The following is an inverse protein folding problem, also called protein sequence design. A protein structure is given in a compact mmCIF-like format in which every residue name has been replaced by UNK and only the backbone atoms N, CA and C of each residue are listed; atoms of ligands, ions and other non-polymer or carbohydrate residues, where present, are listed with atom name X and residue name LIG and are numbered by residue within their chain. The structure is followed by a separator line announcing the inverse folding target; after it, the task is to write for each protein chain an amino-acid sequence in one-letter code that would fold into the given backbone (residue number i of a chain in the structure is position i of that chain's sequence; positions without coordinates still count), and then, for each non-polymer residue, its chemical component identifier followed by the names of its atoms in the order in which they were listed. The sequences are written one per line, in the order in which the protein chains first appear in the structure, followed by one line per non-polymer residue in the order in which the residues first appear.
data_IF_914958913496
#
_entry.id   IF_914958913496
#
_cell.length_a   1.000
_cell.length_b   1.000
_cell.length_c   1.000
_cell.angle_alpha   90.00
_cell.angle_beta   90.00
_cell.angle_gamma   90.00
#
_symmetry.space_group_name_H-M   'P 1'
#
loop_
_entity.id
_entity.type
_entity.pdbx_description
1 polymer ?
#
# COMPACT_ATOMS: atom_id res chain seq x y z
N UNK A 1 30.44 3.04 -12.19
CA UNK A 1 29.82 4.64 -11.18
C UNK A 1 28.49 4.34 -10.73
N UNK A 2 28.27 4.01 -9.28
CA UNK A 2 27.25 3.63 -8.37
C UNK A 2 27.02 4.75 -7.62
N UNK A 3 25.52 5.01 -7.71
CA UNK A 3 25.42 6.23 -6.56
C UNK A 3 24.07 5.49 -6.03
N UNK A 4 23.56 5.29 -4.83
CA UNK A 4 24.00 5.69 -3.74
C UNK A 4 22.77 6.57 -2.93
N UNK A 5 22.10 5.69 -2.31
CA UNK A 5 21.08 6.18 -0.84
C UNK A 5 21.57 6.13 0.25
N UNK A 6 22.06 7.03 0.86
CA UNK A 6 22.62 6.78 1.94
C UNK A 6 21.60 7.24 3.45
N UNK A 7 21.92 6.12 4.53
CA UNK A 7 21.29 6.51 5.83
C UNK A 7 22.39 6.00 6.76
N UNK A 8 23.15 6.76 7.63
CA UNK A 8 24.20 6.38 8.47
C UNK A 8 23.31 5.98 10.05
N UNK A 9 24.26 4.79 10.76
CA UNK A 9 24.97 5.35 11.63
C UNK A 9 26.08 3.70 12.07
N UNK A 10 26.92 3.44 11.62
CA UNK A 10 27.82 2.55 12.30
C UNK A 10 27.96 2.51 13.47
N UNK A 11 28.71 1.86 15.30
CA UNK A 11 29.46 1.17 14.67
C UNK A 11 29.71 0.56 16.07
N UNK A 12 30.02 -0.92 16.60
CA UNK A 12 31.16 -1.67 17.12
C UNK A 12 30.68 -2.16 18.88
N UNK A 13 30.78 -3.27 19.07
CA UNK A 13 31.39 -3.76 20.19
C UNK A 13 32.31 -3.51 20.94
N UNK A 14 32.06 -3.87 22.66
CA UNK A 14 33.24 -3.81 23.06
C UNK A 14 32.45 -4.96 24.41
N UNK A 15 33.22 -5.84 24.84
CA UNK A 15 32.87 -6.92 26.19
C UNK A 15 33.60 -6.48 27.42
N UNK A 16 33.04 -6.61 28.28
CA UNK A 16 33.38 -7.30 30.01
C UNK A 16 32.69 -7.21 30.85
N UNK A 17 32.03 -8.64 31.02
CA UNK A 17 31.88 -8.99 32.78
C UNK A 17 31.15 -8.76 33.73
N UNK A 18 30.04 -9.66 34.40
CA UNK A 18 29.38 -9.74 35.74
C UNK A 18 28.60 -8.39 36.08
N UNK A 19 27.49 -8.81 36.28
CA UNK A 19 26.95 -9.53 37.62
C UNK A 19 25.27 -10.23 37.96
N UNK A 20 24.83 -11.48 38.28
CA UNK A 20 23.42 -11.33 38.37
C UNK A 20 22.49 -10.66 38.84
N UNK A 21 21.42 -10.38 38.11
CA UNK A 21 19.51 -10.55 38.29
C UNK A 21 19.19 -10.68 37.30
N UNK A 22 18.54 -11.71 37.58
CA UNK A 22 17.18 -12.03 36.91
C UNK A 22 15.67 -11.20 36.78
N UNK A 23 16.12 -10.29 35.81
CA UNK A 23 14.51 -10.03 35.29
C UNK A 23 14.44 -10.64 34.27
N UNK A 24 12.83 -10.67 33.93
CA UNK A 24 12.37 -11.31 32.36
C UNK A 24 12.58 -10.21 31.70
N UNK A 25 13.38 -10.07 30.76
CA UNK A 25 13.06 -8.66 29.92
C UNK A 25 11.91 -9.50 29.00
N UNK A 26 11.17 -8.14 29.03
CA UNK A 26 10.23 -8.58 27.64
C UNK A 26 10.94 -7.99 26.89
N UNK A 27 11.78 -8.36 25.63
CA UNK A 27 12.71 -7.92 24.68
C UNK A 27 11.08 -7.67 23.41
N UNK A 28 10.39 -6.55 23.51
CA UNK A 28 9.52 -6.22 22.69
C UNK A 28 10.45 -5.41 21.24
N UNK A 29 11.21 -6.82 20.42
CA UNK A 29 11.81 -5.84 19.24
C UNK A 29 10.51 -6.18 18.33
N UNK A 30 9.99 -4.65 18.33
CA UNK A 30 8.79 -3.89 17.61
C UNK A 30 9.72 -4.12 16.51
N UNK A 31 8.35 -5.36 15.79
CA UNK A 31 8.63 -5.29 14.01
C UNK A 31 8.02 -3.73 13.42
N UNK A 32 9.28 -3.84 12.36
CA UNK A 32 9.06 -2.22 11.52
C UNK A 32 7.98 -3.00 10.16
N UNK A 33 7.40 -1.70 9.45
CA UNK A 33 6.96 -2.23 8.11
C UNK A 33 7.77 -3.24 7.27
N UNK A 34 9.07 -2.49 7.11
CA UNK A 34 10.46 -3.14 6.40
C UNK A 34 10.67 -4.20 6.52
N UNK A 35 10.74 -4.81 8.18
CA UNK A 35 10.77 -6.10 8.42
C UNK A 35 9.70 -7.26 8.07
N UNK A 36 8.38 -6.61 8.09
CA UNK A 36 7.61 -7.56 7.12
C UNK A 36 7.73 -7.69 5.62
N UNK A 37 8.48 -6.90 4.81
CA UNK A 37 8.55 -6.59 3.33
C UNK A 37 9.52 -7.46 3.18
N UNK A 38 10.16 -7.61 4.21
CA UNK A 38 11.78 -8.24 4.25
C UNK A 38 11.42 -9.93 4.25
N UNK A 39 10.53 -9.89 5.13
CA UNK A 39 10.03 -11.26 5.64
C UNK A 39 8.86 -12.10 5.45
N UNK A 40 7.73 -11.37 4.62
CA UNK A 40 6.16 -12.04 4.17
C UNK A 40 6.45 -12.91 3.08
N UNK A 41 6.12 -14.48 3.14
CA UNK A 41 6.43 -15.76 1.84
C UNK A 41 5.67 -15.83 0.69
N UNK A 42 4.05 -15.14 0.78
CA UNK A 42 2.81 -15.61 -0.33
C UNK A 42 2.35 -14.11 -0.55
N UNK A 43 1.82 -13.45 0.44
CA UNK A 43 1.48 -12.51 -0.16
C UNK A 43 1.33 -11.18 1.11
N UNK A 44 1.22 -9.71 0.24
CA UNK A 44 1.35 -8.36 0.83
C UNK A 44 0.04 -8.01 0.46
N UNK A 45 -1.09 -7.49 1.01
CA UNK A 45 -2.06 -6.72 0.95
C UNK A 45 -2.17 -5.23 1.07
N UNK A 46 -2.63 -4.21 0.77
CA UNK A 46 -2.82 -3.11 1.28
C UNK A 46 -4.30 -2.66 1.19
N UNK A 47 -4.31 -1.87 1.83
CA UNK A 47 -5.94 -1.20 2.16
C UNK A 47 -6.03 0.18 2.15
N UNK A 48 -6.47 1.13 1.09
CA UNK A 48 -6.33 2.54 1.28
C UNK A 48 -7.65 2.78 1.38
N UNK A 49 -8.17 3.98 2.09
CA UNK A 49 -8.86 4.06 2.28
C UNK A 49 -9.48 5.94 2.34
N UNK A 50 -8.01 6.77 1.85
CA UNK A 50 -8.48 8.25 1.92
C UNK A 50 -8.28 8.57 0.33
N UNK A 51 -9.09 9.91 0.36
CA UNK A 51 -9.23 9.97 -1.51
C UNK A 51 -7.79 11.05 -1.48
N UNK A 52 -7.05 11.53 -0.60
CA UNK A 52 -6.08 12.22 -0.76
C UNK A 52 -4.69 11.86 -0.09
N UNK A 53 -3.33 11.52 -0.58
CA UNK A 53 -2.42 11.23 0.24
C UNK A 53 -1.32 12.85 -0.01
N UNK A 54 -1.73 13.36 -0.87
CA UNK A 54 -1.31 14.65 -1.39
C UNK A 54 0.63 15.20 -0.75
N UNK A 55 0.46 15.07 0.31
CA UNK A 55 1.40 15.21 1.93
C UNK A 55 2.57 14.30 1.64
N UNK A 56 2.45 12.97 0.89
CA UNK A 56 2.79 12.09 1.51
C UNK A 56 3.33 11.14 -0.02
N UNK A 57 4.24 10.23 0.02
CA UNK A 57 5.00 9.75 -1.12
C UNK A 57 5.57 11.14 -2.25
N UNK A 58 5.58 11.09 -3.26
CA UNK A 58 5.94 12.03 -3.99
C UNK A 58 5.31 13.12 -4.56
N UNK A 59 5.71 13.93 -3.71
CA UNK A 59 4.86 15.70 -3.75
C UNK A 59 5.23 16.36 -4.97
N UNK A 60 6.82 15.83 -5.36
CA UNK A 60 6.87 17.29 -6.23
C UNK A 60 6.26 16.43 -7.65
N UNK A 61 6.19 14.76 -7.91
CA UNK A 61 5.41 14.26 -9.14
C UNK A 61 4.00 14.76 -9.32
N UNK A 62 3.20 14.77 -7.44
CA UNK A 62 2.09 15.65 -7.59
C UNK A 62 1.84 16.42 -8.02
N UNK A 63 2.69 17.82 -7.87
CA UNK A 63 2.45 18.97 -8.19
C UNK A 63 3.19 19.55 -10.13
N UNK A 64 3.87 17.81 -10.57
CA UNK A 64 3.93 18.01 -12.05
C UNK A 64 2.85 17.56 -12.91
N UNK A 65 2.52 16.62 -11.95
CA UNK A 65 0.72 16.03 -12.49
C UNK A 65 -0.20 17.11 -12.63
N UNK A 66 -0.49 18.02 -11.71
CA UNK A 66 -1.29 18.89 -11.31
C UNK A 66 -0.99 20.21 -12.44
N UNK A 67 0.59 20.59 -13.04
CA UNK A 67 0.88 21.27 -13.92
C UNK A 67 0.74 20.85 -15.42
N UNK A 68 0.04 19.45 -15.64
CA UNK A 68 0.02 19.08 -16.74
C UNK A 68 1.47 18.56 -17.71
N UNK A 69 2.60 18.31 -16.54
CA UNK A 69 3.75 17.61 -17.22
C UNK A 69 3.89 16.82 -17.54
N UNK A 70 4.28 15.39 -18.06
CA UNK A 70 4.80 14.06 -18.15
C UNK A 70 5.12 13.33 -16.92
N UNK A 71 4.70 12.50 -16.48
CA UNK A 71 5.32 11.53 -15.77
C UNK A 71 6.68 11.11 -15.96
N UNK A 72 7.90 11.70 -14.98
CA UNK A 72 9.13 11.75 -14.67
C UNK A 72 9.56 10.22 -15.23
N UNK A 73 10.69 9.72 -15.62
CA UNK A 73 11.06 7.88 -16.06
C UNK A 73 11.25 7.48 -15.01
N UNK A 74 11.81 7.90 -14.17
CA UNK A 74 12.28 7.45 -12.60
C UNK A 74 11.30 7.34 -11.63
N UNK A 75 10.10 7.63 -11.68
CA UNK A 75 9.15 8.20 -10.87
C UNK A 75 8.73 6.39 -9.89
N UNK A 76 8.72 6.18 -8.94
CA UNK A 76 8.52 5.37 -8.28
C UNK A 76 9.33 3.96 -8.78
N UNK A 77 10.17 4.37 -9.61
CA UNK A 77 10.90 2.94 -9.83
C UNK A 77 12.15 2.26 -8.71
N UNK A 78 12.09 3.10 -7.64
CA UNK A 78 13.08 1.74 -6.42
C UNK A 78 11.73 0.97 -6.14
N UNK A 79 10.52 1.81 -5.55
CA UNK A 79 9.73 0.71 -5.55
C UNK A 79 8.87 -0.48 -6.00
N UNK A 80 9.00 0.16 -7.83
CA UNK A 80 8.75 -0.53 -8.63
C UNK A 80 9.89 -1.94 -8.74
N UNK A 81 11.08 -1.54 -8.30
CA UNK A 81 11.88 -2.54 -8.33
C UNK A 81 12.17 -3.73 -6.86
N UNK A 82 11.36 -2.91 -5.94
CA UNK A 82 10.89 -3.66 -4.79
C UNK A 82 9.90 -4.97 -5.03
N UNK A 83 8.66 -4.37 -5.60
CA UNK A 83 7.59 -5.29 -6.04
C UNK A 83 8.10 -6.35 -7.06
N UNK A 84 8.84 -6.24 -7.81
CA UNK A 84 9.25 -6.34 -8.92
C UNK A 84 10.55 -8.42 -8.54
N UNK A 85 11.25 -7.80 -7.64
CA UNK A 85 12.10 -8.43 -6.54
C UNK A 85 10.85 -9.61 -5.98
N UNK A 86 9.74 -8.83 -5.77
CA UNK A 86 8.87 -10.42 -4.27
C UNK A 86 7.96 -10.76 -5.45
N UNK A 87 7.06 -10.31 -6.76
CA UNK A 87 6.73 -11.10 -7.70
C UNK A 87 7.05 -12.16 -8.43
N UNK A 88 8.58 -11.42 -9.08
CA UNK A 88 9.30 -12.82 -9.33
C UNK A 88 9.82 -13.88 -8.88
N UNK A 89 9.69 -14.19 -7.65
CA UNK A 89 9.57 -15.21 -6.66
C UNK A 89 8.14 -15.51 -6.68
N UNK A 90 7.14 -15.43 -7.07
CA UNK A 90 5.71 -15.96 -7.12
C UNK A 90 5.00 -14.99 -5.73
N UNK A 91 5.28 -14.43 -5.26
CA UNK A 91 4.35 -14.06 -4.16
C UNK A 91 3.96 -12.65 -4.68
N UNK A 92 2.32 -12.44 -4.04
CA UNK A 92 1.39 -11.55 -4.51
C UNK A 92 1.91 -10.48 -3.91
N UNK A 93 1.48 -9.15 -4.84
CA UNK A 93 1.48 -7.93 -3.76
C UNK A 93 0.46 -7.28 -4.61
N UNK A 94 -0.81 -6.69 -3.57
CA UNK A 94 -2.11 -6.19 -4.09
C UNK A 94 -2.79 -5.20 -3.57
N UNK A 95 -3.81 -4.79 -3.60
CA UNK A 95 -4.38 -3.34 -3.40
C UNK A 95 -5.90 -3.12 -3.53
N UNK A 96 -6.32 -2.95 -2.49
CA UNK A 96 -7.63 -2.65 -2.40
C UNK A 96 -7.78 -1.27 -1.91
N UNK A 97 -8.50 -0.06 -2.93
CA UNK A 97 -8.30 1.15 -2.57
C UNK A 97 -10.34 1.64 -2.56
N UNK A 98 -10.75 1.80 -1.69
CA UNK A 98 -12.17 2.51 -1.66
C UNK A 98 -12.27 4.17 -1.78
N UNK A 99 -12.74 4.11 -2.50
CA UNK A 99 -13.07 5.50 -3.44
C UNK A 99 -14.76 5.59 -3.82
N UNK A 100 -15.08 7.19 -4.14
CA UNK A 100 -16.16 7.55 -4.30
C UNK A 100 -15.71 8.67 -5.11
N UNK A 101 -16.75 8.57 -6.39
CA UNK A 101 -16.74 9.67 -7.60
C UNK A 101 -17.77 11.12 -7.41
N UNK A 102 -17.19 12.31 -7.49
CA UNK A 102 -16.10 12.72 -8.24
C UNK A 102 -14.55 12.13 -7.79
N UNK A 103 -14.19 11.98 -8.66
CA UNK A 103 -12.12 11.59 -8.71
C UNK A 103 -11.95 12.82 -7.95
N UNK A 104 -11.13 12.78 -6.96
CA UNK A 104 -10.09 14.05 -6.66
C UNK A 104 -9.19 14.09 -7.48
N UNK A 105 -8.40 14.82 -7.73
CA UNK A 105 -7.34 15.39 -8.07
C UNK A 105 -5.82 14.44 -7.84
N UNK A 106 -6.08 14.38 -6.88
CA UNK A 106 -4.57 13.79 -5.89
C UNK A 106 -5.02 11.51 -6.45
N UNK A 107 -6.87 10.89 -6.35
CA UNK A 107 -6.88 10.20 -6.78
C UNK A 107 -6.59 9.67 -8.43
N UNK A 108 -7.06 10.88 -9.60
CA UNK A 108 -6.66 11.24 -10.65
C UNK A 108 -5.34 10.88 -11.08
N UNK A 109 -4.27 11.28 -10.41
CA UNK A 109 -2.71 11.64 -10.43
C UNK A 109 -1.98 10.05 -9.80
N UNK A 110 -3.28 9.27 -8.46
CA UNK A 110 -2.27 8.26 -7.90
C UNK A 110 -3.21 6.90 -8.81
N UNK A 111 -4.04 6.95 -9.62
CA UNK A 111 -4.86 5.99 -10.57
C UNK A 111 -4.14 5.88 -11.96
N UNK A 112 -3.94 7.44 -12.15
CA UNK A 112 -2.98 7.74 -13.65
C UNK A 112 -1.70 7.39 -13.19
N UNK A 113 -0.93 7.61 -12.36
CA UNK A 113 0.79 7.86 -12.75
C UNK A 113 1.19 6.24 -11.71
N UNK A 114 0.66 6.22 -10.62
CA UNK A 114 1.07 5.44 -9.37
C UNK A 114 0.62 3.85 -9.77
N UNK A 115 -0.62 4.12 -9.64
CA UNK A 115 -1.16 2.59 -10.12
C UNK A 115 -0.25 2.05 -11.46
N UNK A 116 -0.66 2.30 -12.39
CA UNK A 116 -0.05 2.20 -13.99
C UNK A 116 1.41 1.65 -14.12
N UNK A 117 2.18 2.56 -12.95
CA UNK A 117 3.56 2.50 -12.80
C UNK A 117 3.78 0.98 -12.14
N UNK A 118 3.09 0.88 -11.11
CA UNK A 118 3.78 0.09 -9.90
C UNK A 118 3.01 -1.41 -10.55
N UNK A 119 1.87 -1.47 -11.15
CA UNK A 119 1.83 -2.70 -11.74
C UNK A 119 2.50 -3.30 -13.08
N UNK A 120 3.83 -2.54 -13.72
CA UNK A 120 5.27 -2.93 -14.14
C UNK A 120 5.75 -3.97 -13.50
N UNK A 121 5.58 -3.55 -11.93
CA UNK A 121 6.80 -4.65 -10.69
C UNK A 121 5.64 -5.60 -10.35
N UNK A 122 4.24 -5.91 -11.32
CA UNK A 122 3.41 -7.14 -11.01
C UNK A 122 2.41 -6.88 -9.67
N UNK A 123 2.26 -5.35 -8.75
CA UNK A 123 1.44 -5.20 -7.94
C UNK A 123 0.09 -5.28 -9.03
N UNK A 124 -1.15 -5.63 -8.21
CA UNK A 124 -2.47 -5.87 -8.62
C UNK A 124 -3.54 -4.68 -7.89
N UNK A 125 -4.36 -4.36 -8.25
CA UNK A 125 -5.12 -3.42 -7.97
C UNK A 125 -6.85 -3.47 -8.34
N UNK A 126 -7.38 -3.29 -7.05
CA UNK A 126 -9.12 -3.54 -6.68
C UNK A 126 -9.54 -1.90 -6.42
N UNK A 127 -10.30 -2.31 -6.98
CA UNK A 127 -11.71 -1.05 -6.29
C UNK A 127 -12.67 -0.60 -5.84
N UNK A 128 -12.71 -0.53 -4.51
CA UNK A 128 -14.19 -0.84 -4.12
C UNK A 128 -14.93 0.64 -4.03
N UNK A 129 -15.36 0.77 -5.26
CA UNK A 129 -16.40 1.97 -5.72
C UNK A 129 -17.92 1.83 -4.66
N UNK A 130 -17.69 3.19 -4.26
CA UNK A 130 -18.54 3.32 -3.39
C UNK A 130 -19.52 4.91 -3.42
N UNK A 131 -19.73 5.29 -5.08
CA UNK A 131 -20.26 6.35 -5.39
C UNK A 131 -21.87 6.47 -4.61
N UNK A 132 -22.37 5.37 -4.87
CA UNK A 132 -23.96 5.22 -5.01
C UNK A 132 -24.08 4.35 -3.65
N UNK A 133 -23.46 4.33 -2.87
CA UNK A 133 -23.63 2.98 -1.33
C UNK A 133 -22.83 3.21 -0.34
N UNK A 134 -23.21 2.95 1.00
CA UNK A 134 -22.21 3.14 2.06
C UNK A 134 -21.22 2.49 2.40
N UNK A 135 -19.98 3.34 2.53
CA UNK A 135 -18.73 2.64 2.88
C UNK A 135 -19.15 1.65 3.61
N UNK A 136 -18.77 0.24 3.25
CA UNK A 136 -18.84 -1.48 4.08
C UNK A 136 -17.98 -0.76 5.24
N UNK A 137 -16.55 -0.72 4.81
CA UNK A 137 -15.57 -0.13 6.17
C UNK A 137 -15.02 1.41 6.48
N UNK A 138 -16.66 2.49 6.61
CA UNK A 138 -16.23 3.31 7.19
C UNK A 138 -15.51 3.19 8.92
N UNK A 139 -14.36 3.95 9.19
CA UNK A 139 -14.07 3.95 10.21
C UNK A 139 -12.60 2.84 10.59
N UNK A 140 -12.43 2.08 9.06
CA UNK A 140 -11.03 1.05 8.97
C UNK A 140 -10.07 1.97 8.75
N UNK A 141 -8.93 2.32 9.53
CA UNK A 141 -7.51 2.36 8.67
C UNK A 141 -7.42 2.29 7.81
N UNK A 142 -6.36 2.79 6.95
CA UNK A 142 -5.34 2.34 6.13
C UNK A 142 -4.41 1.36 7.06
N UNK A 143 -4.11 -0.38 6.01
CA UNK A 143 -2.92 -0.99 6.28
C UNK A 143 -2.49 -1.75 5.58
N UNK A 144 -1.47 -2.24 5.43
CA UNK A 144 -0.72 -3.53 5.10
C UNK A 144 -0.99 -4.72 5.99
N UNK A 145 -1.34 -5.68 5.31
CA UNK A 145 -1.48 -7.35 5.73
C UNK A 145 -0.49 -8.12 5.26
N UNK A 146 0.03 -8.95 5.87
CA UNK A 146 1.08 -9.73 5.38
C UNK A 146 0.86 -11.24 5.41
N UNK A 147 0.96 -12.69 4.58
CA UNK A 147 0.28 -13.86 4.65
C UNK A 147 -1.09 -14.27 5.77
N UNK A 148 -1.69 -12.85 5.66
CA UNK A 148 -3.05 -12.99 6.76
C UNK A 148 -2.88 -13.43 8.23
N UNK A 149 -1.76 -12.95 8.72
CA UNK A 149 -1.12 -12.79 10.08
C UNK A 149 -0.44 -10.95 10.92
N UNK A 150 0.25 -10.75 9.46
CA UNK A 150 1.31 -9.57 10.36
C UNK A 150 0.28 -8.43 9.46
N UNK A 151 -0.20 -7.09 10.47
CA UNK A 151 -0.83 -6.35 9.86
C UNK A 151 0.17 -5.28 10.75
N UNK A 152 0.18 -4.32 9.33
CA UNK A 152 1.19 -2.62 9.86
C UNK A 152 0.18 -1.47 9.69
N UNK A 153 -0.52 -1.02 10.50
CA UNK A 153 -1.53 0.28 10.17
C UNK A 153 -0.76 1.51 10.17
N UNK A 154 -1.05 2.32 9.01
CA UNK A 154 -0.54 3.44 8.56
C UNK A 154 -1.05 4.74 8.90
N UNK A 155 -0.64 5.49 9.28
CA UNK A 155 -1.13 6.53 10.30
C UNK A 155 -1.07 7.73 9.05
N UNK A 156 -2.17 8.99 9.23
CA UNK A 156 -2.33 10.03 8.25
C UNK A 156 -2.51 10.88 9.17
N UNK A 157 -2.10 12.51 8.60
CA UNK A 157 -2.99 13.69 9.38
C UNK A 157 -4.09 13.51 8.42
N UNK A 158 -5.13 14.99 8.55
CA UNK A 158 -6.02 15.32 7.87
C UNK A 158 -5.67 15.83 6.66
N UNK A 159 -4.47 16.17 6.10
CA UNK A 159 -3.69 16.56 5.20
C UNK A 159 -3.49 15.67 3.96
N UNK A 160 -3.34 14.71 4.67
CA UNK A 160 -2.60 13.69 3.52
C UNK A 160 -1.36 13.18 3.93
N UNK A 161 -0.81 13.07 5.51
CA UNK A 161 0.57 13.43 5.72
C UNK A 161 0.99 12.74 6.32
N UNK A 162 1.72 11.42 5.98
CA UNK A 162 2.27 10.19 6.50
C UNK A 162 2.79 10.53 7.84
N UNK A 163 2.54 9.76 9.49
CA UNK A 163 3.00 10.11 10.40
C UNK A 163 3.44 8.81 11.10
N UNK A 164 3.23 7.69 10.03
CA UNK A 164 4.18 7.03 10.40
C UNK A 164 3.44 5.22 10.23
N UNK A 165 4.00 3.78 10.50
CA UNK A 165 3.34 2.66 10.54
C UNK A 165 3.67 2.06 12.15
N UNK A 166 2.27 1.47 12.64
CA UNK A 166 2.46 0.61 13.79
C UNK A 166 2.34 -0.69 13.02
N UNK A 167 3.18 -1.72 13.54
CA UNK A 167 2.68 -3.16 13.40
C UNK A 167 2.02 -3.56 14.69
N UNK A 168 0.96 -4.15 14.55
CA UNK A 168 -0.28 -4.77 15.80
C UNK A 168 1.03 -5.66 15.65
N UNK A 169 0.13 -6.24 17.19
CA UNK A 169 0.81 -7.62 18.09
C UNK A 169 -0.36 -8.67 17.37
N UNK A 170 -0.19 -9.82 17.56
CA UNK A 170 -0.94 -11.09 16.99
C UNK A 170 -2.55 -10.91 17.22
N UNK A 171 -3.09 -10.51 18.55
CA UNK A 171 -3.95 -10.44 18.99
C UNK A 171 -5.19 -9.47 18.38
N UNK A 172 -4.55 -8.48 17.86
CA UNK A 172 -5.29 -6.99 17.87
C UNK A 172 -4.90 -7.33 15.95
N UNK A 173 -4.22 -7.73 15.30
CA UNK A 173 -3.64 -7.94 14.00
C UNK A 173 -4.91 -8.81 12.95
N UNK A 174 -5.81 -10.13 13.57
CA UNK A 174 -6.84 -10.88 13.44
C UNK A 174 -8.46 -9.95 13.34
N UNK A 175 -8.06 -8.90 13.73
CA UNK A 175 -9.45 -8.03 13.12
C UNK A 175 -9.38 -7.56 12.22
N UNK A 176 -8.10 -7.04 11.23
CA UNK A 176 -7.74 -6.48 10.32
C UNK A 176 -7.24 -7.44 9.13
N UNK A 177 -7.18 -8.53 9.50
CA UNK A 177 -7.27 -9.74 8.60
C UNK A 177 -8.36 -9.98 7.90
N UNK A 178 -9.26 -10.29 8.83
CA UNK A 178 -10.78 -10.76 8.90
C UNK A 178 -11.35 -10.04 7.68
N UNK A 179 -11.08 -8.10 7.45
CA UNK A 179 -11.42 -6.90 7.24
C UNK A 179 -10.51 -6.41 5.63
N UNK A 180 -9.56 -7.73 5.43
CA UNK A 180 -8.50 -7.69 4.65
C UNK A 180 -9.10 -8.69 3.53
N UNK A 181 -9.80 -9.70 3.92
CA UNK A 181 -9.90 -10.90 3.46
C UNK A 181 -11.86 -10.56 2.60
N UNK A 182 -12.40 -10.03 3.49
CA UNK A 182 -13.78 -9.30 3.39
C UNK A 182 -13.93 -8.23 2.03
N UNK A 183 -12.41 -7.26 2.31
CA UNK A 183 -12.56 -6.19 1.62
C UNK A 183 -12.00 -6.94 -0.08
N UNK A 184 -11.19 -7.87 -0.31
CA UNK A 184 -10.92 -8.18 -1.58
C UNK A 184 -12.01 -9.48 -1.89
N UNK A 185 -12.73 -9.72 -0.67
CA UNK A 185 -13.68 -10.78 -1.79
C UNK A 185 -15.14 -9.60 -2.27
N UNK A 186 -15.10 -8.54 -1.46
CA UNK A 186 -16.06 -7.27 -2.28
C UNK A 186 -15.43 -7.20 -3.67
N UNK A 187 -14.10 -6.47 -3.54
CA UNK A 187 -13.84 -5.80 -4.92
C UNK A 187 -13.36 -6.92 -5.79
N UNK A 188 -12.90 -8.16 -5.90
CA UNK A 188 -13.37 -9.29 -6.49
C UNK A 188 -14.46 -9.39 -7.12
N UNK A 189 -15.83 -9.56 -6.17
CA UNK A 189 -17.39 -9.75 -6.69
C UNK A 189 -18.00 -8.20 -7.74
N UNK A 190 -16.88 -6.69 -7.17
CA UNK A 190 -16.84 -5.86 -8.18
C UNK A 190 -16.44 -6.26 -9.77
N UNK A 191 -15.29 -6.45 -9.09
CA UNK A 191 -14.64 -6.75 -10.89
C UNK A 191 -15.33 -7.60 -11.87
N UNK A 192 -16.24 -8.82 -11.33
CA UNK A 192 -16.90 -10.16 -11.96
C UNK A 192 -18.23 -9.12 -12.23
N UNK A 193 -18.73 -8.19 -11.20
CA UNK A 193 -19.96 -7.33 -11.87
C UNK A 193 -20.28 -6.39 -12.75
N UNK A 194 -18.96 -5.73 -13.62
CA UNK A 194 -18.92 -5.32 -14.63
C UNK A 194 -19.71 -5.49 -15.63
N UNK A 195 -21.12 -5.44 -16.14
CA UNK A 195 -21.78 -5.30 -17.68
C UNK A 195 -20.79 -5.17 -18.65
N UNK A 196 -20.89 -6.02 -19.49
CA UNK A 196 -19.87 -5.66 -20.64
C UNK A 196 -20.93 -4.83 -21.63
N UNK A 197 -20.15 -3.50 -21.15
CA UNK A 197 -21.12 -2.54 -21.57
C UNK A 197 -20.73 -1.05 -22.36
N UNK A 198 -19.90 -2.08 -23.30
CA UNK A 198 -19.28 -1.17 -24.81
C UNK A 198 -19.04 -1.64 -25.85
N UNK A 199 -20.03 -2.43 -26.27
CA UNK A 199 -20.34 -3.07 -27.83
C UNK A 199 -21.49 -3.30 -28.28
N UNK A 200 -22.06 -1.54 -28.33
CA UNK A 200 -23.66 -1.25 -29.02
C UNK A 200 -23.63 0.04 -29.16
N UNK A 201 -22.75 1.06 -30.30
CA UNK A 201 -23.55 1.79 -31.41
C UNK A 201 -22.54 1.99 -32.25
N UNK A 202 -21.99 1.27 -33.54
CA UNK A 202 -21.45 1.46 -35.13
C UNK A 202 -22.48 0.45 -36.19
N UNK A 203 -23.94 0.74 -36.45
CA UNK A 203 -24.39 0.32 -37.48
C UNK A 203 -25.88 1.15 -38.05
N UNK A 204 -25.58 1.91 -39.11
CA UNK A 204 -26.55 2.10 -39.69
C UNK A 204 -27.02 3.71 -39.47
N UNK A 205 -26.57 4.43 -40.91
CA UNK A 205 -27.14 5.56 -41.41
C UNK A 205 -26.85 5.41 -43.19
N UNK A 206 -27.75 5.21 -43.65
CA UNK A 206 -28.00 4.22 -45.08
C UNK A 206 -26.87 5.06 -46.42
#
# INVERSE_FOLDING_TARGET
MTTGFRFLLMKSWSRSRRNCSRRPSVTTSSKTLGDLFDSFEHEAFRLETLDDYSKSGNVDAYHAYLAGEPQPDDYNAGWVEELRSHTEKGKRVYRVHILSRPLTDYLCFELGWGYRKNMTGGEEFFILDITDKPNPLHGVPDFWCFDSESVAVMNYDRAGKYLGSQVLETDRAAEFVSIGDGSDSMAATEAHRRPQRAASRQRLVP
#
